data_IF_901108824863
#
_entry.id   IF_901108824863
#
_cell.length_a   1.000
_cell.length_b   1.000
_cell.length_c   1.000
_cell.angle_alpha   90.00
_cell.angle_beta   90.00
_cell.angle_gamma   90.00
#
_symmetry.space_group_name_H-M   'P 1'
#
loop_
_entity.id
_entity.type
_entity.pdbx_description
1 polymer ?
#
# COMPACT_ATOMS: atom_id res chain seq x y z
N UNK A 1 -30.41 -30.98 -5.09
CA UNK A 1 -29.04 -30.37 -4.13
C UNK A 1 -28.08 -31.49 -5.12
N UNK A 2 -26.94 -31.04 -5.75
CA UNK A 2 -25.60 -31.09 -6.14
C UNK A 2 -24.71 -29.59 -5.75
N UNK A 3 -23.52 -29.75 -4.76
CA UNK A 3 -23.23 -28.70 -3.91
C UNK A 3 -22.12 -28.86 -5.30
N UNK A 4 -22.09 -27.53 -5.63
CA UNK A 4 -20.72 -26.91 -6.01
C UNK A 4 -20.31 -25.42 -5.04
N UNK A 5 -19.15 -26.08 -3.85
CA UNK A 5 -18.99 -25.15 -3.47
C UNK A 5 -17.50 -24.34 -3.84
N UNK A 6 -18.13 -23.55 -4.78
CA UNK A 6 -16.48 -22.81 -5.61
C UNK A 6 -15.72 -21.90 -3.95
N UNK A 7 -14.95 -22.43 -3.66
CA UNK A 7 -13.58 -21.95 -2.58
C UNK A 7 -13.34 -20.75 -3.74
N UNK A 8 -13.96 -19.49 -4.07
CA UNK A 8 -12.73 -18.22 -4.50
C UNK A 8 -11.92 -17.52 -3.56
N UNK A 9 -11.10 -18.47 -3.29
CA UNK A 9 -9.84 -17.61 -2.28
C UNK A 9 -8.88 -16.91 -3.40
N UNK A 10 -9.53 -15.77 -3.91
CA UNK A 10 -8.64 -14.75 -4.85
C UNK A 10 -9.16 -13.27 -4.87
N UNK A 11 -9.68 -13.04 -3.66
CA UNK A 11 -10.50 -11.37 -3.78
C UNK A 11 -9.76 -10.60 -2.91
N UNK A 12 -8.91 -11.26 -2.17
CA UNK A 12 -8.47 -9.67 -1.08
C UNK A 12 -7.06 -9.32 -1.32
N UNK A 13 -7.15 -9.28 -2.51
CA UNK A 13 -5.74 -8.60 -2.96
C UNK A 13 -5.99 -6.80 -3.86
N UNK A 14 -7.37 -7.50 -4.10
CA UNK A 14 -7.85 -6.16 -5.49
C UNK A 14 -9.08 -5.51 -5.23
N UNK A 15 -9.23 -5.38 -3.91
CA UNK A 15 -10.45 -4.26 -3.55
C UNK A 15 -10.12 -3.25 -2.59
N UNK A 16 -9.00 -2.69 -2.15
CA UNK A 16 -8.79 -1.68 -1.24
C UNK A 16 -7.69 -0.70 -1.82
N UNK A 17 -7.07 -0.83 -3.41
CA UNK A 17 -6.70 0.35 -4.29
C UNK A 17 -7.55 1.90 -4.81
N UNK A 18 -8.13 2.01 -3.30
CA UNK A 18 -9.03 3.25 -2.89
C UNK A 18 -8.73 4.28 -2.17
N UNK A 19 -7.83 3.99 -1.25
CA UNK A 19 -7.28 4.91 -0.15
C UNK A 19 -5.84 5.15 -0.76
N UNK A 20 -5.74 5.71 -1.50
CA UNK A 20 -5.21 6.58 -2.45
C UNK A 20 -4.04 7.58 -1.70
N UNK A 21 -4.46 7.85 -0.45
CA UNK A 21 -3.52 8.93 0.65
C UNK A 21 -1.99 7.93 1.57
N UNK A 22 -1.18 7.38 1.03
CA UNK A 22 -0.45 6.47 1.62
C UNK A 22 1.28 7.56 1.33
N UNK A 23 1.69 7.31 2.24
CA UNK A 23 2.58 8.76 2.46
C UNK A 23 4.21 7.83 2.97
N UNK A 24 5.57 8.08 2.42
CA UNK A 24 6.56 7.90 3.24
C UNK A 24 6.97 9.07 3.86
N UNK A 25 7.07 9.05 5.44
CA UNK A 25 7.46 10.11 6.61
C UNK A 25 8.89 9.79 6.57
N UNK A 26 9.40 10.87 6.69
CA UNK A 26 10.74 10.70 7.36
C UNK A 26 11.28 11.86 8.31
N UNK A 27 12.42 11.94 8.93
CA UNK A 27 12.98 13.22 10.12
C UNK A 27 13.99 13.86 9.13
N UNK A 28 14.00 15.18 9.33
CA UNK A 28 14.93 16.24 8.73
C UNK A 28 15.43 17.25 9.61
N UNK A 29 16.76 16.51 10.65
CA UNK A 29 16.77 17.39 12.20
C UNK A 29 15.57 16.83 12.62
N UNK A 30 14.48 18.31 13.50
CA UNK A 30 13.82 18.14 13.79
C UNK A 30 12.43 18.39 13.61
N UNK A 31 12.18 18.20 12.50
CA UNK A 31 11.24 18.13 11.37
C UNK A 31 10.89 17.10 10.91
N UNK A 32 9.54 16.78 11.02
CA UNK A 32 8.72 15.81 9.64
C UNK A 32 8.01 16.09 8.48
N UNK A 33 8.84 15.45 7.75
CA UNK A 33 8.14 15.35 5.87
C UNK A 33 7.17 14.05 5.94
N UNK A 34 6.34 14.38 4.70
CA UNK A 34 6.04 13.33 3.92
C UNK A 34 5.66 13.22 2.73
N UNK A 35 6.20 12.30 1.71
CA UNK A 35 6.02 12.23 0.65
C UNK A 35 5.34 11.08 -0.24
N UNK A 36 4.29 11.04 -1.02
CA UNK A 36 3.32 10.49 -2.15
C UNK A 36 4.17 8.94 -1.89
N UNK A 37 3.88 7.40 -1.56
CA UNK A 37 4.68 6.76 -1.70
C UNK A 37 4.60 6.28 -3.20
N UNK A 38 4.00 6.88 -4.16
CA UNK A 38 3.89 6.45 -5.41
C UNK A 38 5.16 7.45 -6.37
N UNK A 39 5.23 8.59 -5.61
CA UNK A 39 5.73 9.42 -6.85
C UNK A 39 7.80 9.32 -5.69
N UNK A 40 7.63 8.43 -5.33
CA UNK A 40 9.08 7.82 -4.49
C UNK A 40 9.59 6.89 -5.51
N UNK A 41 11.23 7.41 -5.85
CA UNK A 41 11.83 6.72 -7.11
C UNK A 41 12.96 5.18 -6.32
N UNK A 42 13.67 5.87 -5.19
CA UNK A 42 14.58 4.91 -4.51
C UNK A 42 14.93 5.92 -2.89
N UNK A 43 14.92 4.35 -2.71
CA UNK A 43 15.62 4.79 -0.34
C UNK A 43 17.16 4.61 -0.60
N UNK A 44 18.17 5.23 -0.68
CA UNK A 44 19.49 4.84 -0.75
C UNK A 44 19.65 5.45 0.65
N UNK A 45 20.65 4.07 1.34
CA UNK A 45 21.32 4.00 2.60
C UNK A 45 22.69 4.80 2.10
N UNK A 46 23.16 5.27 3.65
CA UNK A 46 24.65 5.20 3.68
C UNK A 46 25.01 4.72 4.29
#
# INVERSE_FOLDING_TARGET
MTTDASESKSSRAMDNLKNDNKYLTFALGAEEYGVEILKVREIIGY
#
